data_IF_884148255382
#
_entry.id   IF_884148255382
#
_cell.length_a   1.000
_cell.length_b   1.000
_cell.length_c   1.000
_cell.angle_alpha   90.00
_cell.angle_beta   90.00
_cell.angle_gamma   90.00
#
_symmetry.space_group_name_H-M   'P 1'
#
loop_
_entity.id
_entity.type
_entity.pdbx_description
1 polymer ?
#
# COMPACT_ATOMS: atom_id res chain seq x y z
N UNK A 1 28.80 42.97 -68.43
CA UNK A 1 28.85 42.03 -67.81
C UNK A 1 28.27 42.50 -66.79
N UNK A 2 26.75 41.93 -66.36
CA UNK A 2 26.01 41.70 -65.84
C UNK A 2 26.07 40.64 -64.45
N UNK A 3 27.04 40.86 -63.56
CA UNK A 3 27.17 39.60 -62.07
C UNK A 3 25.63 39.79 -61.43
N UNK A 4 25.17 38.57 -61.30
CA UNK A 4 23.43 37.87 -60.76
C UNK A 4 24.11 37.32 -59.29
N UNK A 5 23.83 38.06 -58.26
CA UNK A 5 23.77 37.39 -56.98
C UNK A 5 22.63 36.52 -56.84
N UNK A 6 23.41 35.34 -56.76
CA UNK A 6 21.51 34.49 -56.20
C UNK A 6 21.87 34.84 -54.76
N UNK A 7 21.03 34.67 -54.13
CA UNK A 7 20.73 34.79 -52.27
C UNK A 7 20.13 33.23 -52.32
N UNK A 8 20.73 32.37 -51.28
CA UNK A 8 20.31 31.14 -51.17
C UNK A 8 19.87 31.47 -49.45
N UNK A 9 18.66 31.06 -49.32
CA UNK A 9 17.64 31.44 -48.57
C UNK A 9 17.82 29.53 -47.71
N UNK A 10 18.57 29.75 -46.54
CA UNK A 10 18.78 28.40 -45.66
C UNK A 10 17.36 28.18 -45.02
N UNK A 11 16.60 27.48 -45.64
CA UNK A 11 15.73 27.57 -44.21
C UNK A 11 15.94 26.18 -43.26
N UNK A 12 15.75 26.74 -42.03
CA UNK A 12 16.43 25.81 -41.19
C UNK A 12 15.20 25.52 -40.36
N UNK A 13 14.51 24.54 -40.93
CA UNK A 13 13.58 23.46 -39.58
C UNK A 13 14.24 23.32 -38.40
N UNK A 14 13.65 24.10 -37.24
CA UNK A 14 13.59 23.25 -36.05
C UNK A 14 12.56 22.79 -35.69
N UNK A 15 13.32 21.69 -35.87
CA UNK A 15 12.12 20.08 -35.26
C UNK A 15 12.18 20.46 -33.76
N UNK A 16 11.17 20.98 -33.32
CA UNK A 16 10.80 20.75 -31.42
C UNK A 16 10.10 19.47 -31.48
N UNK A 17 11.34 18.78 -30.87
CA UNK A 17 10.92 17.30 -29.91
C UNK A 17 10.46 17.15 -29.15
N UNK A 18 8.66 18.05 -29.06
CA UNK A 18 7.93 17.83 -28.06
C UNK A 18 8.51 16.37 -27.21
N UNK A 19 8.93 16.30 -26.60
CA UNK A 19 9.10 15.23 -25.26
C UNK A 19 7.68 15.23 -24.74
N UNK A 20 7.19 14.03 -25.25
CA UNK A 20 5.78 13.90 -24.54
C UNK A 20 5.93 13.54 -22.95
N UNK A 21 5.75 14.24 -21.99
CA UNK A 21 5.77 13.68 -20.89
C UNK A 21 4.66 12.35 -20.52
N UNK A 22 5.04 11.38 -21.30
CA UNK A 22 4.00 10.26 -20.89
C UNK A 22 4.00 10.15 -19.51
N UNK A 23 2.74 10.01 -18.39
CA UNK A 23 2.75 10.05 -17.13
C UNK A 23 2.98 8.97 -16.40
N UNK A 24 3.93 8.78 -15.66
CA UNK A 24 4.90 8.19 -14.76
C UNK A 24 4.66 6.97 -14.22
N UNK A 25 4.31 5.95 -14.04
CA UNK A 25 3.60 4.58 -13.84
C UNK A 25 3.89 4.65 -12.13
N UNK A 26 3.39 4.34 -11.11
CA UNK A 26 3.65 3.23 -10.02
C UNK A 26 3.45 2.57 -9.38
N UNK A 27 3.83 1.31 -9.15
CA UNK A 27 3.49 0.42 -8.18
C UNK A 27 3.36 0.82 -6.61
N UNK A 28 2.57 0.10 -6.31
CA UNK A 28 1.70 0.24 -4.78
C UNK A 28 1.41 -1.02 -4.26
N UNK A 29 2.25 -1.52 -2.78
CA UNK A 29 1.58 -3.05 -2.39
C UNK A 29 1.26 -2.46 -1.49
N UNK A 30 0.51 -3.46 -0.68
CA UNK A 30 -0.25 -4.04 0.65
C UNK A 30 0.34 -5.22 0.73
N UNK A 31 1.06 -5.48 2.09
CA UNK A 31 1.48 -6.87 2.55
C UNK A 31 0.99 -6.85 4.00
N UNK A 32 0.42 -7.96 4.11
CA UNK A 32 0.31 -8.08 5.68
C UNK A 32 1.51 -9.55 5.80
N UNK A 33 2.96 -9.04 6.19
CA UNK A 33 3.77 -9.94 6.75
C UNK A 33 4.08 -11.14 7.76
N UNK A 34 2.87 -11.09 8.63
CA UNK A 34 2.63 -11.90 9.64
C UNK A 34 3.55 -12.08 11.09
N UNK A 35 3.14 -11.44 11.86
CA UNK A 35 4.09 -10.90 13.11
C UNK A 35 5.19 -11.97 13.18
N UNK A 36 5.99 -11.58 14.52
CA UNK A 36 7.10 -12.73 14.58
C UNK A 36 6.38 -13.49 15.88
N UNK A 37 5.78 -14.54 15.56
CA UNK A 37 4.99 -15.31 16.46
C UNK A 37 5.64 -16.81 16.62
N UNK A 38 6.40 -16.64 17.91
CA UNK A 38 6.90 -18.25 18.38
C UNK A 38 6.25 -19.20 17.94
N UNK A 39 4.99 -19.35 17.97
CA UNK A 39 3.95 -20.84 17.70
C UNK A 39 3.91 -20.63 15.99
N UNK A 40 4.11 -20.15 15.22
CA UNK A 40 4.35 -20.05 14.14
C UNK A 40 5.21 -21.30 13.76
N UNK A 41 6.42 -21.79 14.53
CA UNK A 41 7.73 -23.12 14.02
C UNK A 41 8.40 -22.60 12.86
N UNK A 42 7.73 -23.65 12.53
CA UNK A 42 7.96 -23.65 10.46
C UNK A 42 7.79 -22.77 9.48
N UNK A 43 6.61 -21.87 10.43
CA UNK A 43 6.24 -20.72 9.42
C UNK A 43 7.35 -19.49 10.30
N UNK A 44 7.95 -19.37 10.74
CA UNK A 44 8.77 -18.43 11.98
C UNK A 44 9.35 -17.18 10.95
N UNK A 45 9.13 -16.13 11.35
CA UNK A 45 9.82 -14.55 10.90
C UNK A 45 11.31 -15.20 10.41
N UNK A 46 12.05 -15.77 11.23
CA UNK A 46 13.67 -16.31 10.76
C UNK A 46 13.78 -16.64 9.72
N UNK A 47 12.58 -17.89 9.42
CA UNK A 47 12.57 -18.66 8.22
C UNK A 47 12.37 -17.56 6.87
N UNK A 48 11.34 -16.76 7.04
CA UNK A 48 10.79 -16.49 6.07
C UNK A 48 11.34 -14.61 5.64
N UNK A 49 12.05 -14.29 6.47
CA UNK A 49 12.57 -12.36 6.55
C UNK A 49 12.97 -12.29 5.14
N UNK A 50 14.08 -13.14 4.89
CA UNK A 50 14.90 -13.20 3.41
C UNK A 50 14.35 -12.98 2.35
N UNK A 51 12.79 -14.20 2.27
CA UNK A 51 12.15 -13.72 1.05
C UNK A 51 11.11 -12.92 1.35
N UNK A 52 10.40 -12.87 2.16
CA UNK A 52 9.91 -10.93 2.69
C UNK A 52 10.56 -9.96 1.89
N UNK A 53 12.13 -9.59 1.86
CA UNK A 53 12.92 -8.55 1.87
C UNK A 53 12.81 -9.14 0.25
N UNK A 54 12.97 -9.93 -0.45
CA UNK A 54 13.19 -10.25 -1.66
C UNK A 54 12.26 -10.02 -2.47
N UNK A 55 11.21 -10.47 -1.73
CA UNK A 55 9.80 -9.87 -2.88
C UNK A 55 9.84 -8.58 -2.47
N UNK A 56 10.01 -8.00 -1.74
CA UNK A 56 9.89 -5.95 -1.78
C UNK A 56 11.49 -5.62 -2.57
N UNK A 57 12.31 -5.95 -2.80
CA UNK A 57 13.16 -5.80 -3.43
C UNK A 57 13.12 -6.05 -4.95
N UNK A 58 12.67 -7.12 -5.18
CA UNK A 58 12.06 -7.84 -6.86
C UNK A 58 11.24 -7.21 -7.44
N UNK A 59 10.04 -6.63 -6.73
CA UNK A 59 8.83 -5.93 -7.33
C UNK A 59 8.74 -4.52 -7.54
N UNK A 60 10.11 -3.77 -6.17
CA UNK A 60 10.41 -2.40 -6.14
C UNK A 60 9.11 -1.70 -6.18
N UNK A 61 8.08 -2.27 -5.26
CA UNK A 61 7.00 -1.16 -5.27
C UNK A 61 7.38 0.54 -4.57
N UNK A 62 6.76 1.38 -5.78
CA UNK A 62 7.46 2.64 -4.89
C UNK A 62 6.78 3.21 -3.90
N UNK A 63 5.98 2.17 -3.43
CA UNK A 63 5.07 2.73 -1.61
C UNK A 63 4.90 1.41 -1.41
N UNK A 64 4.97 1.24 -0.20
CA UNK A 64 4.47 -0.39 0.62
C UNK A 64 3.82 -0.02 1.92
N UNK A 65 2.76 -0.55 1.90
CA UNK A 65 1.99 -0.52 2.94
C UNK A 65 2.21 -2.24 3.95
N UNK A 66 2.54 -2.19 5.11
CA UNK A 66 2.59 -3.32 5.36
C UNK A 66 1.84 -3.34 6.78
N UNK A 67 1.47 -4.44 7.60
CA UNK A 67 0.61 -4.89 8.45
C UNK A 67 1.48 -6.08 9.50
N UNK A 68 1.28 -5.96 10.23
CA UNK A 68 1.71 -6.94 12.00
C UNK A 68 2.86 -7.31 12.08
N UNK A 69 3.66 -5.81 11.42
CA UNK A 69 5.37 -5.41 11.63
C UNK A 69 5.27 -5.28 12.54
N UNK A 70 5.83 -6.16 13.51
CA UNK A 70 6.84 -5.89 14.77
C UNK A 70 7.90 -5.08 14.92
N UNK A 71 8.46 -4.43 15.53
CA UNK A 71 9.53 -3.44 15.37
C UNK A 71 10.85 -4.46 14.99
N UNK A 72 11.36 -5.51 15.15
CA UNK A 72 12.42 -6.02 14.59
C UNK A 72 12.30 -6.40 13.11
N UNK A 73 11.19 -6.08 12.85
CA UNK A 73 10.37 -6.99 11.76
C UNK A 73 10.59 -5.54 10.50
N UNK A 74 10.08 -4.10 11.05
CA UNK A 74 10.30 -3.50 10.52
C UNK A 74 11.90 -2.54 10.22
N UNK A 75 12.30 -3.18 11.14
CA UNK A 75 14.07 -2.30 10.84
C UNK A 75 14.62 -3.45 10.28
N UNK A 76 14.26 -4.62 10.38
CA UNK A 76 15.11 -5.49 9.15
C UNK A 76 14.80 -5.50 7.61
N UNK A 77 13.24 -5.20 7.59
CA UNK A 77 13.03 -4.87 6.29
C UNK A 77 13.71 -3.42 5.75
N UNK A 78 13.77 -2.64 6.59
CA UNK A 78 14.20 -1.44 6.79
C UNK A 78 15.76 -1.15 6.03
N UNK A 79 16.70 -2.42 7.16
CA UNK A 79 17.99 -2.45 6.75
C UNK A 79 18.06 -2.97 5.43
N UNK A 80 17.09 -3.69 4.46
CA UNK A 80 16.62 -4.39 3.18
C UNK A 80 16.73 -3.86 2.38
N UNK A 81 16.12 -2.41 2.49
CA UNK A 81 15.51 -1.41 1.37
C UNK A 81 16.26 -0.03 1.09
N UNK A 82 17.69 -0.36 0.56
CA UNK A 82 18.55 0.81 0.97
C UNK A 82 18.08 2.31 -0.04
N UNK A 83 17.02 2.21 -0.42
CA UNK A 83 16.86 3.62 -0.72
C UNK A 83 15.07 3.99 -0.37
N UNK A 84 14.63 3.76 0.80
CA UNK A 84 13.29 3.31 0.51
C UNK A 84 13.50 3.91 2.65
N UNK A 85 12.84 4.86 3.13
CA UNK A 85 12.41 5.58 4.59
C UNK A 85 11.13 4.87 4.74
N UNK A 86 10.61 5.21 6.13
CA UNK A 86 9.07 4.35 6.21
C UNK A 86 8.28 5.16 7.59
N UNK A 87 7.32 5.63 7.71
CA UNK A 87 6.47 6.21 8.16
C UNK A 87 5.26 5.03 9.04
N UNK A 88 4.97 5.29 10.72
CA UNK A 88 4.37 4.24 11.40
C UNK A 88 4.84 4.46 12.78
N UNK A 89 4.26 3.69 13.71
CA UNK A 89 4.84 3.26 15.27
C UNK A 89 3.61 2.44 15.43
N UNK A 90 4.17 1.65 16.89
CA UNK A 90 3.57 0.58 17.33
C UNK A 90 2.30 0.78 17.65
N UNK A 91 0.92 0.24 18.06
CA UNK A 91 -0.22 0.67 18.41
C UNK A 91 0.03 0.37 19.53
N UNK A 92 0.27 -0.12 20.36
CA UNK A 92 0.21 -0.46 21.68
C UNK A 92 0.93 0.86 22.29
N UNK A 93 1.45 1.46 22.01
CA UNK A 93 2.47 2.74 22.96
C UNK A 93 2.81 3.85 21.93
N UNK A 94 2.32 3.99 20.68
CA UNK A 94 2.28 4.86 19.42
C UNK A 94 3.77 5.59 19.20
N UNK A 95 4.75 4.05 20.18
CA UNK A 95 6.12 4.23 19.15
C UNK A 95 6.87 2.96 18.99
N UNK A 96 6.88 2.03 19.36
CA UNK A 96 7.84 0.96 19.06
C UNK A 96 7.02 -0.53 19.94
N UNK A 97 6.15 0.06 20.72
CA UNK A 97 5.75 -1.50 20.98
C UNK A 97 4.35 -1.70 20.23
N UNK A 98 3.80 -3.01 19.94
CA UNK A 98 3.36 -3.46 18.89
C UNK A 98 3.26 -3.78 17.85
N UNK A 99 2.38 -4.31 17.03
CA UNK A 99 2.39 -4.18 15.46
C UNK A 99 1.79 -2.50 14.98
N UNK A 100 3.02 -2.90 13.63
CA UNK A 100 2.64 -1.15 12.87
C UNK A 100 1.77 -1.63 11.63
N UNK A 101 1.35 -0.54 11.51
CA UNK A 101 0.98 -0.62 9.94
C UNK A 101 2.06 0.62 9.41
N UNK A 102 3.36 -0.29 9.09
CA UNK A 102 4.08 0.29 8.36
C UNK A 102 3.69 1.49 6.65
N UNK A 103 4.24 2.42 6.38
CA UNK A 103 4.36 2.74 4.93
C UNK A 103 5.70 3.21 4.54
N UNK A 104 6.37 2.13 3.73
CA UNK A 104 7.59 2.47 3.31
C UNK A 104 7.34 3.27 1.54
N UNK A 105 8.25 4.03 1.37
CA UNK A 105 8.36 4.78 0.20
C UNK A 105 9.98 5.21 -0.75
N UNK A 106 9.82 5.57 -1.72
CA UNK A 106 11.17 5.17 -2.57
C UNK A 106 11.61 6.52 -2.67
N UNK A 107 12.32 7.05 -1.50
CA UNK A 107 12.46 8.50 -1.44
C UNK A 107 13.69 8.96 -2.74
N UNK A 108 14.01 8.27 -3.41
CA UNK A 108 14.78 9.01 -4.66
C UNK A 108 13.69 9.30 -5.23
N UNK A 109 12.53 9.24 -5.37
CA UNK A 109 11.09 9.28 -6.00
C UNK A 109 10.30 10.30 -4.86
N UNK A 110 9.72 9.85 -3.95
CA UNK A 110 8.67 10.46 -3.22
C UNK A 110 9.69 11.61 -1.82
N UNK A 111 8.80 12.73 -1.37
CA UNK A 111 9.36 13.55 -0.46
C UNK A 111 8.00 13.33 0.44
N UNK A 112 7.73 12.71 1.43
CA UNK A 112 6.98 12.68 2.26
C UNK A 112 6.19 14.33 3.18
N UNK A 113 5.58 14.90 2.76
CA UNK A 113 5.12 16.24 3.10
C UNK A 113 4.29 16.48 4.81
N UNK A 114 3.28 14.99 4.72
CA UNK A 114 2.83 14.92 6.46
C UNK A 114 2.72 13.75 6.69
N UNK A 115 2.83 13.38 7.68
CA UNK A 115 2.22 11.87 8.24
C UNK A 115 1.82 11.74 9.83
N UNK A 116 0.86 10.73 10.02
CA UNK A 116 0.50 10.19 11.43
C UNK A 116 -0.04 9.42 11.25
N UNK A 117 -0.44 8.70 12.72
CA UNK A 117 -1.14 7.56 12.62
C UNK A 117 -2.41 7.71 14.20
N UNK A 118 -3.41 6.96 13.82
CA UNK A 118 -4.43 7.22 14.71
C UNK A 118 -5.10 6.19 14.93
N UNK A 119 -5.43 5.66 15.96
CA UNK A 119 -6.55 4.63 16.42
C UNK A 119 -7.92 4.53 16.01
N UNK A 120 -8.06 2.72 15.55
CA UNK A 120 -9.47 2.93 15.47
C UNK A 120 -10.42 2.70 16.71
N UNK A 121 -10.58 3.69 17.52
CA UNK A 121 -11.66 3.73 17.87
C UNK A 121 -12.40 4.92 18.30
N UNK A 122 -13.47 5.17 19.11
CA UNK A 122 -13.90 6.26 19.70
C UNK A 122 -13.12 7.42 20.14
N UNK A 123 -12.03 7.07 20.33
CA UNK A 123 -10.89 7.92 20.96
C UNK A 123 -9.35 8.27 20.07
N UNK A 124 -10.19 7.82 18.87
CA UNK A 124 -8.96 7.72 17.72
C UNK A 124 -7.72 8.61 18.09
N UNK A 125 -6.89 9.82 18.68
CA UNK A 125 -6.41 10.58 18.61
C UNK A 125 -5.27 10.25 19.96
N UNK A 126 -5.82 8.74 20.63
CA UNK A 126 -5.35 8.24 21.77
C UNK A 126 -5.23 6.94 21.37
N UNK A 127 -4.11 6.30 22.54
CA UNK A 127 -3.74 4.95 22.22
C UNK A 127 -5.19 4.35 23.11
N UNK A 128 -5.73 3.45 22.34
CA UNK A 128 -7.30 2.64 22.96
C UNK A 128 -7.90 1.63 21.40
N UNK A 129 -8.45 0.77 22.46
CA UNK A 129 -9.27 -0.19 21.88
C UNK A 129 -10.63 -0.09 21.65
N UNK A 130 -11.13 0.08 20.19
CA UNK A 130 -12.42 0.40 19.62
C UNK A 130 -13.45 -0.94 19.92
N UNK A 131 -14.60 0.20 20.56
CA UNK A 131 -15.35 -0.93 20.47
C UNK A 131 -15.88 -2.29 20.97
N UNK A 132 -16.02 -3.53 20.01
CA UNK A 132 -15.48 -4.56 20.31
C UNK A 132 -14.31 -5.09 19.45
N UNK A 133 -13.24 -4.61 19.36
CA UNK A 133 -11.87 -5.02 18.80
C UNK A 133 -11.39 -6.14 20.14
N UNK A 134 -10.63 -6.85 19.85
CA UNK A 134 -9.92 -7.66 20.85
C UNK A 134 -8.01 -6.97 20.84
N UNK A 135 -8.14 -5.77 19.84
CA UNK A 135 -6.54 -5.35 19.95
C UNK A 135 -6.64 -3.86 19.86
N UNK A 136 -5.78 -2.91 19.98
CA UNK A 136 -5.36 -1.88 19.22
C UNK A 136 -5.67 -2.00 17.99
N UNK A 137 -6.00 -1.31 17.27
CA UNK A 137 -6.18 -1.24 15.89
C UNK A 137 -5.65 0.05 15.09
N UNK A 138 -4.80 0.30 13.99
CA UNK A 138 -4.41 1.47 13.98
C UNK A 138 -4.27 1.85 12.48
N UNK A 139 -4.69 3.19 11.75
CA UNK A 139 -4.07 3.94 10.42
C UNK A 139 -3.14 4.76 10.57
N UNK A 140 -1.88 4.28 9.54
CA UNK A 140 -1.51 4.92 9.49
C UNK A 140 -1.31 6.00 8.05
N UNK A 141 -1.37 7.25 8.15
CA UNK A 141 -1.20 7.92 6.61
C UNK A 141 0.10 9.06 6.74
N UNK A 142 0.44 9.31 5.17
CA UNK A 142 1.34 9.93 4.86
C UNK A 142 0.64 11.36 3.72
N UNK A 143 0.64 11.93 3.45
CA UNK A 143 1.46 12.97 2.14
C UNK A 143 2.60 12.82 1.69
N UNK A 144 1.91 12.41 0.35
CA UNK A 144 3.35 12.04 -0.58
C UNK A 144 3.26 13.57 -1.67
N UNK A 145 4.37 13.68 -2.33
CA UNK A 145 5.10 14.61 -3.16
C UNK A 145 6.45 13.92 -4.43
N UNK A 146 5.70 13.55 -5.43
CA UNK A 146 6.52 12.82 -6.25
C UNK A 146 7.27 13.86 -7.29
N UNK A 147 8.75 13.74 -6.80
CA UNK A 147 9.76 14.70 -7.07
C UNK A 147 10.12 14.92 -8.68
N UNK A 148 9.33 14.38 -9.16
CA UNK A 148 9.35 14.56 -11.00
C UNK A 148 8.73 15.10 -10.86
N UNK A 149 6.91 14.79 -10.85
CA UNK A 149 5.93 15.51 -11.50
C UNK A 149 5.50 16.52 -10.55
N UNK A 150 5.68 16.73 -9.20
CA UNK A 150 5.47 17.57 -8.58
C UNK A 150 3.85 16.68 -7.88
N UNK A 151 3.18 16.02 -8.13
CA UNK A 151 2.29 15.67 -7.91
C UNK A 151 1.92 15.59 -6.53
N UNK A 152 0.66 15.68 -5.51
CA UNK A 152 0.91 15.09 -4.17
C UNK A 152 -0.62 14.10 -4.15
N UNK A 153 0.14 13.27 -3.54
CA UNK A 153 -1.30 12.06 -2.95
C UNK A 153 -1.29 11.67 -1.65
N UNK A 154 -2.33 11.43 -0.76
CA UNK A 154 -2.47 10.85 0.24
C UNK A 154 -2.65 8.85 0.18
N UNK A 155 -2.00 8.85 0.79
CA UNK A 155 -2.00 6.62 1.45
C UNK A 155 -1.85 6.62 2.84
N UNK A 156 -3.08 5.80 3.23
CA UNK A 156 -3.20 5.53 4.48
C UNK A 156 -3.52 4.02 4.26
N UNK A 157 -2.81 3.30 5.25
CA UNK A 157 -2.45 1.78 5.58
C UNK A 157 -2.84 1.64 6.90
N UNK A 158 -3.54 0.63 7.04
CA UNK A 158 -4.60 0.05 8.53
C UNK A 158 -4.21 -1.61 8.27
N UNK A 159 -4.77 -1.60 9.42
CA UNK A 159 -5.17 -3.60 9.87
C UNK A 159 -6.19 -3.57 11.07
N UNK A 160 -7.18 -3.93 10.27
CA UNK A 160 -8.77 -4.20 11.50
C UNK A 160 -8.85 -5.14 11.96
N UNK A 161 -9.39 -4.87 12.82
CA UNK A 161 -9.65 -5.78 14.02
C UNK A 161 -10.29 -7.56 13.30
N UNK A 162 -9.96 -8.47 13.62
CA UNK A 162 -9.95 -9.87 13.49
C UNK A 162 -11.11 -10.83 14.20
N UNK A 163 -11.22 -10.05 14.93
CA UNK A 163 -12.71 -10.42 15.91
C UNK A 163 -14.03 -9.72 15.94
N UNK A 164 -13.87 -8.42 16.04
CA UNK A 164 -14.76 -7.50 16.66
C UNK A 164 -15.38 -6.89 15.14
N UNK A 165 -16.58 -7.64 14.74
CA UNK A 165 -17.42 -7.03 13.25
C UNK A 165 -17.90 -5.68 13.37
N UNK A 166 -18.29 -5.18 14.90
CA UNK A 166 -18.90 -3.75 15.31
C UNK A 166 -17.55 -2.98 14.84
N UNK A 167 -16.43 -3.20 15.38
CA UNK A 167 -14.94 -2.26 15.08
C UNK A 167 -14.70 -2.25 13.88
N UNK A 168 -14.70 -3.44 13.16
CA UNK A 168 -14.35 -3.33 11.80
C UNK A 168 -15.25 -2.27 10.64
N UNK A 169 -16.87 -2.67 11.12
CA UNK A 169 -17.72 -1.26 10.27
C UNK A 169 -17.53 -0.20 10.78
N UNK A 170 -16.70 0.26 12.14
CA UNK A 170 -16.97 1.49 12.51
C UNK A 170 -15.49 1.91 12.47
N UNK A 171 -14.56 1.27 12.07
CA UNK A 171 -13.39 1.74 11.62
C UNK A 171 -13.39 1.92 10.29
N UNK A 172 -13.89 1.62 9.20
CA UNK A 172 -14.58 2.07 7.88
C UNK A 172 -15.21 3.49 7.76
N UNK A 173 -16.08 3.40 8.57
CA UNK A 173 -16.61 4.80 8.85
C UNK A 173 -15.51 6.13 9.49
N UNK A 174 -14.85 5.47 10.67
CA UNK A 174 -14.41 6.49 11.36
C UNK A 174 -12.37 6.91 9.67
N UNK A 175 -12.36 5.99 9.25
CA UNK A 175 -11.57 6.23 8.15
C UNK A 175 -11.91 7.00 7.11
N UNK A 176 -12.72 6.84 6.71
CA UNK A 176 -13.90 7.56 5.69
C UNK A 176 -13.62 9.03 6.54
N UNK A 177 -14.33 9.07 7.56
CA UNK A 177 -14.62 10.77 8.40
C UNK A 177 -13.31 10.62 8.63
N UNK A 178 -12.03 10.63 8.88
CA UNK A 178 -10.52 10.90 8.92
C UNK A 178 -9.91 11.85 7.78
N UNK A 179 -10.31 11.00 6.88
CA UNK A 179 -10.16 11.41 5.25
C UNK A 179 -10.91 12.06 4.91
N UNK A 180 -11.86 12.60 4.95
CA UNK A 180 -12.65 13.81 4.35
C UNK A 180 -11.79 15.03 5.29
N UNK A 181 -11.39 14.54 6.67
CA UNK A 181 -11.04 15.63 7.30
C UNK A 181 -9.75 16.42 7.17
N UNK A 182 -8.58 15.33 6.67
CA UNK A 182 -7.52 15.53 6.17
C UNK A 182 -7.22 16.04 4.64
N UNK A 183 -7.83 15.57 3.57
CA UNK A 183 -8.00 15.76 2.38
C UNK A 183 -8.72 16.60 1.83
N UNK A 184 -8.56 18.18 3.17
CA UNK A 184 -9.46 18.62 1.78
C UNK A 184 -9.48 19.69 0.83
N UNK A 185 -8.04 19.28 0.17
CA UNK A 185 -7.97 19.66 -1.45
C UNK A 185 -8.31 18.99 -2.24
N UNK A 186 -9.15 17.46 -1.33
CA UNK A 186 -9.28 16.63 -2.69
C UNK A 186 -8.23 16.15 -3.55
N UNK A 187 -6.96 15.90 -3.08
CA UNK A 187 -6.36 14.88 -3.63
C UNK A 187 -6.17 13.64 -4.40
N UNK A 188 -5.69 13.45 -4.95
CA UNK A 188 -5.84 11.66 -5.14
C UNK A 188 -5.42 10.72 -3.86
N UNK A 189 -5.92 9.71 -3.52
CA UNK A 189 -5.89 8.84 -2.26
C UNK A 189 -5.62 7.81 -2.56
N UNK A 190 -5.13 6.80 -1.81
CA UNK A 190 -5.14 5.87 -1.80
C UNK A 190 -5.02 4.90 -0.13
N UNK A 191 -6.53 4.03 -0.10
CA UNK A 191 -6.52 3.62 1.21
C UNK A 191 -6.21 1.99 1.28
N UNK A 192 -5.00 1.36 1.75
CA UNK A 192 -4.76 0.17 1.49
C UNK A 192 -4.61 -0.75 2.93
N UNK A 193 -4.23 -2.07 3.15
CA UNK A 193 -4.39 -3.18 4.00
C UNK A 193 -4.97 -4.25 3.93
N UNK A 194 -5.34 -4.78 5.05
CA UNK A 194 -5.89 -5.62 5.78
C UNK A 194 -7.30 -5.51 6.90
N UNK A 195 -8.02 -5.64 6.02
CA UNK A 195 -9.68 -5.24 6.70
C UNK A 195 -10.02 -6.69 6.77
N UNK A 196 -9.90 -7.58 7.24
CA UNK A 196 -9.73 -8.70 8.07
C UNK A 196 -11.69 -9.23 7.47
N UNK A 197 -11.96 -8.49 6.55
CA UNK A 197 -13.48 -8.69 5.81
C UNK A 197 -13.94 -8.98 4.43
N UNK A 198 -14.50 -9.75 3.90
CA UNK A 198 -14.74 -10.33 2.35
C UNK A 198 -15.02 -9.36 2.10
N UNK A 199 -15.56 -9.73 0.65
CA UNK A 199 -16.07 -8.38 -0.15
C UNK A 199 -17.58 -8.50 0.09
N UNK A 200 -18.07 -7.39 -0.14
CA UNK A 200 -19.45 -7.48 -0.09
C UNK A 200 -19.93 -6.95 1.66
N UNK A 201 -18.68 -7.43 2.47
CA UNK A 201 -19.53 -7.26 3.78
C UNK A 201 -19.18 -5.83 4.37
N UNK A 202 -20.09 -5.40 5.18
CA UNK A 202 -20.44 -4.20 5.28
C UNK A 202 -19.55 -3.20 5.71
N UNK A 203 -18.11 -3.89 6.27
CA UNK A 203 -17.03 -2.75 6.23
C UNK A 203 -16.60 -2.06 4.85
N UNK A 204 -16.32 -3.23 4.22
CA UNK A 204 -15.81 -3.20 2.70
C UNK A 204 -17.23 -2.36 1.92
N UNK A 205 -18.03 -2.44 1.96
CA UNK A 205 -19.65 -1.80 1.32
C UNK A 205 -19.34 -0.18 1.41
N UNK A 206 -19.38 -0.05 3.25
CA UNK A 206 -19.20 1.21 3.85
C UNK A 206 -18.05 2.15 3.24
N UNK A 207 -16.61 1.32 2.81
CA UNK A 207 -15.12 2.01 2.21
C UNK A 207 -15.65 2.33 0.44
N UNK A 208 -16.81 1.62 0.21
CA UNK A 208 -16.99 1.45 -1.63
C UNK A 208 -17.79 2.87 -1.29
N UNK A 209 -18.64 3.45 -0.67
CA UNK A 209 -19.16 4.51 -0.71
C UNK A 209 -18.54 5.66 -1.03
N UNK A 210 -17.06 5.54 -0.55
CA UNK A 210 -16.42 7.27 -0.93
C UNK A 210 -15.08 6.69 -1.80
N UNK A 211 -14.85 5.22 -1.26
CA UNK A 211 -12.94 5.12 -2.79
C UNK A 211 -13.59 3.67 -3.98
N UNK A 212 -12.88 3.36 -4.64
CA UNK A 212 -13.12 2.50 -5.35
C UNK A 212 -12.35 1.25 -4.98
N UNK A 213 -13.21 0.11 -5.31
CA UNK A 213 -11.84 -1.25 -5.08
C UNK A 213 -11.16 -0.84 -6.25
N UNK A 214 -10.08 -0.95 -6.12
CA UNK A 214 -8.77 -1.28 -7.24
C UNK A 214 -8.85 -1.83 -8.54
N UNK A 215 -9.10 -3.43 -7.64
CA UNK A 215 -8.96 -4.72 -8.81
C UNK A 215 -10.40 -4.50 -9.35
N UNK A 216 -11.74 -3.98 -9.14
CA UNK A 216 -12.89 -3.69 -9.97
C UNK A 216 -12.92 -2.62 -10.96
N UNK A 217 -11.88 -1.79 -10.35
CA UNK A 217 -11.68 -0.54 -12.05
C UNK A 217 -10.33 -1.05 -12.65
N UNK A 218 -9.41 -1.76 -12.06
CA UNK A 218 -8.07 -2.22 -12.53
C UNK A 218 -8.28 -1.93 -14.84
N UNK A 219 -7.44 -1.60 -15.23
CA UNK A 219 -7.89 -1.81 -16.65
C UNK A 219 -7.53 -3.65 -16.98
N UNK A 220 -6.54 -4.39 -16.46
CA UNK A 220 -6.23 -5.72 -17.05
C UNK A 220 -6.82 -6.20 -15.77
N UNK A 221 -7.04 -7.66 -16.46
CA UNK A 221 -7.83 -8.50 -15.20
C UNK A 221 -7.05 -8.98 -14.02
N UNK A 222 -7.45 -9.50 -12.98
CA UNK A 222 -6.51 -9.93 -12.33
C UNK A 222 -5.84 -10.93 -12.22
N UNK A 223 -3.90 -10.85 -12.13
CA UNK A 223 -3.63 -11.75 -12.17
C UNK A 223 -3.19 -12.13 -10.60
N UNK A 224 -3.13 -13.75 -10.32
CA UNK A 224 -2.76 -14.71 -9.20
C UNK A 224 -4.13 -15.15 -8.76
N UNK A 225 -4.02 -16.01 -7.66
CA UNK A 225 -5.01 -16.17 -7.09
C UNK A 225 -6.29 -15.31 -6.73
N UNK A 226 -7.43 -15.72 -6.61
CA UNK A 226 -8.93 -14.75 -6.27
C UNK A 226 -8.50 -14.02 -4.70
N UNK A 227 -8.30 -15.21 -4.15
CA UNK A 227 -7.96 -14.49 -2.47
C UNK A 227 -6.58 -14.00 -2.40
N UNK A 228 -6.41 -13.71 -1.07
CA UNK A 228 -5.64 -13.16 -0.22
C UNK A 228 -5.05 -13.60 0.83
N UNK A 229 -5.46 -14.29 1.93
CA UNK A 229 -5.97 -15.06 3.25
C UNK A 229 -5.32 -16.61 2.75
N UNK A 230 -3.84 -17.11 2.94
CA UNK A 230 -3.55 -18.21 2.35
C UNK A 230 -3.65 -19.32 4.26
N UNK A 231 -3.47 -18.59 5.46
CA UNK A 231 -3.63 -19.82 6.62
C UNK A 231 -2.32 -20.21 6.96
N UNK A 232 -1.06 -20.17 6.23
CA UNK A 232 -0.16 -21.11 5.56
C UNK A 232 -0.19 -22.12 5.00
N UNK A 233 -1.62 -22.39 4.49
CA UNK A 233 -1.95 -23.73 4.18
C UNK A 233 -1.55 -23.93 2.64
N UNK A 234 -0.58 -24.28 2.34
CA UNK A 234 -0.39 -24.28 0.70
C UNK A 234 -1.22 -25.66 -0.28
N UNK A 235 -1.75 -26.30 0.23
CA UNK A 235 -2.62 -27.48 -0.07
C UNK A 235 -4.14 -26.93 -0.92
N UNK A 236 -4.01 -26.01 -0.10
CA UNK A 236 -5.76 -25.18 -0.22
C UNK A 236 -5.54 -23.72 -1.35
N UNK A 237 -6.33 -24.11 -2.16
CA UNK A 237 -6.67 -22.62 -2.49
C UNK A 237 -6.84 -21.40 -1.97
N UNK A 238 -6.54 -20.88 -2.64
CA UNK A 238 -6.46 -19.01 -1.94
C UNK A 238 -7.94 -18.17 -2.81
N UNK A 239 -9.32 -18.63 -1.96
CA UNK A 239 -10.44 -17.83 -1.92
C UNK A 239 -10.84 -16.34 -1.24
N UNK A 240 -10.42 -16.47 0.15
CA UNK A 240 -10.70 -15.61 0.70
C UNK A 240 -9.67 -14.34 0.66
N UNK A 241 -10.24 -13.14 -0.10
CA UNK A 241 -9.97 -11.78 -0.26
C UNK A 241 -10.19 -10.73 0.94
N UNK A 242 -9.06 -10.34 1.54
CA UNK A 242 -9.05 -9.56 2.65
C UNK A 242 -8.55 -8.58 3.08
N UNK A 243 -7.40 -8.45 1.97
CA UNK A 243 -6.33 -7.38 1.65
C UNK A 243 -7.10 -6.51 0.67
N UNK A 244 -7.18 -5.17 0.48
CA UNK A 244 -7.29 -4.44 -0.50
C UNK A 244 -6.55 -2.98 -0.84
N UNK A 245 -7.02 -2.89 -1.89
CA UNK A 245 -6.33 -1.37 -2.41
C UNK A 245 -7.37 -0.85 -2.68
N UNK A 246 -7.85 0.31 -2.37
CA UNK A 246 -8.80 1.22 -2.74
C UNK A 246 -8.15 2.80 -2.51
N UNK A 247 -9.24 2.97 -3.70
CA UNK A 247 -8.55 4.58 -4.17
C UNK A 247 -9.81 5.73 -4.80
N UNK A 248 -9.08 6.70 -4.72
CA UNK A 248 -9.66 7.50 -5.24
C UNK A 248 -8.94 8.83 -6.23
N UNK A 249 -9.92 9.15 -7.20
CA UNK A 249 -9.02 9.99 -8.34
C UNK A 249 -7.46 9.34 -8.73
N UNK A 250 -7.10 7.98 -8.78
CA UNK A 250 -6.04 7.45 -9.39
C UNK A 250 -6.49 6.43 -10.54
N UNK A 251 -5.57 6.12 -11.75
CA UNK A 251 -5.87 5.52 -12.83
C UNK A 251 -5.05 4.24 -12.07
N UNK A 252 -5.92 3.05 -12.31
CA UNK A 252 -5.37 1.55 -11.93
C UNK A 252 -5.22 0.91 -13.13
N UNK A 253 -4.17 0.95 -13.90
CA UNK A 253 -3.41 0.16 -14.46
C UNK A 253 -3.53 -1.70 -14.50
N UNK A 254 -3.21 -1.82 -13.64
CA UNK A 254 -3.48 -3.55 -13.31
C UNK A 254 -3.24 -3.83 -12.09
N UNK A 255 -3.63 -5.02 -11.75
CA UNK A 255 -3.99 -5.60 -10.02
C UNK A 255 -3.61 -6.96 -10.00
N UNK A 256 -2.75 -7.49 -9.01
CA UNK A 256 -1.89 -8.70 -8.61
C UNK A 256 -1.85 -9.16 -7.55
N UNK A 257 -2.17 -10.56 -7.23
CA UNK A 257 -1.94 -10.85 -5.69
C UNK A 257 -0.96 -11.97 -5.69
N UNK A 258 0.33 -11.68 -5.70
CA UNK A 258 1.73 -12.03 -5.52
C UNK A 258 1.91 -13.23 -4.93
N UNK A 259 1.74 -14.46 -5.83
CA UNK A 259 1.73 -16.04 -5.01
C UNK A 259 3.05 -16.63 -5.29
N UNK A 260 4.07 -15.84 -5.01
CA UNK A 260 5.54 -16.30 -4.70
C UNK A 260 5.66 -16.75 -3.33
N UNK A 261 6.77 -18.18 -3.22
CA UNK A 261 6.48 -19.85 -2.64
C UNK A 261 8.53 -19.37 -2.16
N UNK A 262 8.44 -19.79 -0.92
CA UNK A 262 9.31 -20.32 -0.43
C UNK A 262 10.19 -21.25 -1.45
N UNK A 263 11.13 -21.93 -1.30
CA UNK A 263 11.79 -23.34 -1.87
C UNK A 263 11.27 -24.32 -1.71
N UNK A 264 10.69 -24.63 -0.45
CA UNK A 264 9.82 -25.99 -0.34
C UNK A 264 8.55 -25.77 -0.65
N UNK A 265 7.87 -24.92 -1.24
CA UNK A 265 6.55 -24.46 -1.71
C UNK A 265 5.43 -24.30 -0.47
N UNK A 266 5.80 -23.41 0.33
CA UNK A 266 5.41 -23.07 1.13
C UNK A 266 4.72 -21.50 1.14
N UNK A 267 4.43 -21.07 1.82
CA UNK A 267 3.67 -19.07 1.85
C UNK A 267 4.99 -18.62 2.66
N UNK A 268 4.95 -17.60 1.83
CA UNK A 268 6.04 -16.29 2.46
C UNK A 268 5.51 -15.69 3.92
N UNK A 269 3.82 -15.39 3.78
CA UNK A 269 3.38 -15.04 4.61
C UNK A 269 1.95 -15.79 4.83
N UNK A 270 1.46 -15.63 5.62
CA UNK A 270 0.03 -16.35 5.89
C UNK A 270 -1.41 -15.77 5.06
N UNK A 271 -0.71 -14.35 4.20
CA UNK A 271 -1.48 -13.20 3.85
C UNK A 271 -0.08 -13.32 2.05
N UNK A 272 -0.64 -13.08 0.81
CA UNK A 272 -0.42 -12.57 0.10
C UNK A 272 -0.20 -11.00 -0.49
N UNK A 273 1.35 -10.75 -0.78
CA UNK A 273 0.88 -9.25 -1.22
C UNK A 273 -0.28 -9.20 -2.33
N UNK A 274 -0.85 -7.63 -2.07
CA UNK A 274 -1.11 -6.98 -3.21
C UNK A 274 -0.72 -6.16 -3.83
N UNK A 275 -0.32 -5.99 -5.13
CA UNK A 275 0.44 -4.76 -5.76
C UNK A 275 -0.83 -4.28 -6.95
N UNK A 276 -0.94 -2.92 -6.66
CA UNK A 276 -1.03 -2.14 -8.18
C UNK A 276 -0.18 -1.59 -8.92
N UNK A 277 -0.47 -1.51 -10.32
CA UNK A 277 -0.05 -0.67 -11.22
C UNK A 277 -0.93 1.04 -11.05
N UNK A 278 -0.48 2.07 -11.05
CA UNK A 278 -1.21 3.42 -11.03
C UNK A 278 -0.34 3.81 -12.45
N UNK A 279 -1.46 5.57 -12.20
CA UNK A 279 -1.06 6.33 -13.41
C UNK A 279 -1.43 7.52 -12.79
#
# INVERSE_FOLDING_TARGET
MKMIYQWLLSLIILFTVSSGIYPQSHSIMSYNIRYDNTWDVENSWTIRRNKVSQILIQYAPSIIGIQEGLLNQVQYIDSCLINYDYVGVGREDGKEQGEFCAIYFDTTRFAILNHSTFWLSETPDTISVGWDAALERICTYGLFKDRKTAEEFWVFNTHFDHMGARAREQSSGLILKRIKKINRRSLPLILMGDFNSIPDSPPVNRIKTDLSDALQISLEELQGPMGTFNGFNADLPIEKRIDYIFTRNVKVLSYIHINDRLNNNRHISDHLPVMIKIQ
#
